data_IF_716852150824
#
_entry.id   IF_716852150824
#
_cell.length_a   1.000
_cell.length_b   1.000
_cell.length_c   1.000
_cell.angle_alpha   90.00
_cell.angle_beta   90.00
_cell.angle_gamma   90.00
#
_symmetry.space_group_name_H-M   'P 1'
#
loop_
_entity.id
_entity.type
_entity.pdbx_description
1 polymer ?
#
# COMPACT_ATOMS: atom_id res chain seq x y z
N UNK A 1 -2.70 -28.69 44.29
CA UNK A 1 -2.37 -28.87 43.19
C UNK A 1 -3.60 -27.81 42.74
N UNK A 2 -2.66 -26.65 41.72
CA UNK A 2 -3.56 -25.13 41.60
C UNK A 2 -3.04 -25.45 40.43
N UNK A 3 -4.06 -25.28 39.49
CA UNK A 3 -3.77 -25.60 37.99
C UNK A 3 -3.59 -23.93 36.99
N UNK A 4 -2.74 -23.62 36.55
CA UNK A 4 -2.29 -22.51 35.97
C UNK A 4 -2.99 -22.59 34.28
N UNK A 5 -4.07 -22.55 34.30
CA UNK A 5 -4.69 -22.72 33.07
C UNK A 5 -5.23 -21.04 32.48
N UNK A 6 -5.06 -19.73 33.12
CA UNK A 6 -5.88 -18.94 32.35
C UNK A 6 -4.63 -18.08 32.30
N UNK A 7 -3.83 -17.65 32.01
CA UNK A 7 -2.60 -17.04 31.93
C UNK A 7 -1.97 -16.74 30.01
N UNK A 8 -2.58 -17.83 29.21
CA UNK A 8 -2.18 -17.88 28.10
C UNK A 8 -3.28 -17.41 27.05
N UNK A 9 -4.53 -17.53 27.36
CA UNK A 9 -5.40 -16.41 26.58
C UNK A 9 -5.78 -15.53 26.46
N UNK A 10 -5.02 -14.37 28.04
CA UNK A 10 -4.97 -13.45 28.09
C UNK A 10 -4.00 -12.56 27.29
N UNK A 11 -2.59 -13.23 27.47
CA UNK A 11 -1.94 -12.60 26.48
C UNK A 11 -1.97 -13.02 24.70
N UNK A 12 -2.45 -13.80 24.25
CA UNK A 12 -3.06 -14.25 22.67
C UNK A 12 -3.60 -12.43 22.54
N UNK A 13 -4.67 -12.35 22.68
CA UNK A 13 -5.37 -11.13 23.16
C UNK A 13 -4.78 -9.79 22.68
N UNK A 14 -3.78 -9.33 23.82
CA UNK A 14 -2.74 -8.25 23.70
C UNK A 14 -1.80 -7.90 22.27
N UNK A 15 -1.66 -9.27 22.15
CA UNK A 15 -0.56 -9.34 20.94
C UNK A 15 -0.95 -9.27 19.60
N UNK A 16 -2.26 -9.79 19.22
CA UNK A 16 -3.33 -9.36 18.08
C UNK A 16 -3.30 -7.72 17.81
N UNK A 17 -3.88 -7.21 18.97
CA UNK A 17 -4.51 -6.00 19.39
C UNK A 17 -2.99 -4.92 18.74
N UNK A 18 -1.87 -5.53 19.16
CA UNK A 18 -0.32 -4.28 18.87
C UNK A 18 -0.22 -4.70 17.82
N UNK A 19 -0.37 -5.88 17.13
CA UNK A 19 -0.38 -6.46 15.71
C UNK A 19 -1.22 -5.70 14.96
N UNK A 20 -2.62 -5.68 15.08
CA UNK A 20 -4.12 -4.48 14.65
C UNK A 20 -3.45 -3.17 14.29
N UNK A 21 -2.95 -2.61 15.64
CA UNK A 21 -2.20 -1.34 15.49
C UNK A 21 -1.25 -1.18 14.62
N UNK A 22 0.12 -2.37 14.40
CA UNK A 22 0.94 -1.81 13.80
C UNK A 22 0.42 -1.96 12.26
N UNK A 23 -0.49 -2.97 12.35
CA UNK A 23 -1.20 -2.69 10.51
C UNK A 23 -1.75 -1.12 9.86
N UNK A 24 -2.63 -0.67 11.03
CA UNK A 24 -2.96 0.52 10.93
C UNK A 24 -2.69 1.78 11.04
N UNK A 25 -1.36 1.59 11.68
CA UNK A 25 -0.36 2.67 11.87
C UNK A 25 1.03 2.90 11.41
N UNK A 26 1.67 1.50 11.05
CA UNK A 26 3.23 1.44 10.05
C UNK A 26 3.15 1.98 8.91
N UNK A 27 4.19 3.11 9.41
CA UNK A 27 4.95 3.74 7.81
C UNK A 27 5.26 2.37 6.75
N UNK A 28 5.58 1.44 7.07
CA UNK A 28 5.61 0.48 6.51
C UNK A 28 4.31 -0.52 5.97
N UNK A 29 3.36 -0.39 6.72
CA UNK A 29 2.36 -1.00 6.23
C UNK A 29 1.58 -0.20 4.97
N UNK A 30 1.46 1.43 5.25
CA UNK A 30 0.83 2.14 4.47
C UNK A 30 1.91 2.65 3.34
N UNK A 31 3.36 2.41 3.29
CA UNK A 31 3.95 2.07 2.13
C UNK A 31 3.81 1.08 1.26
N UNK A 32 3.41 -0.50 1.62
CA UNK A 32 2.94 -1.13 1.03
C UNK A 32 1.31 -1.16 0.25
N UNK A 33 0.61 0.17 1.21
CA UNK A 33 -0.34 -0.30 0.30
C UNK A 33 -0.97 1.17 -0.42
N UNK A 34 0.66 1.75 -0.45
CA UNK A 34 1.00 2.78 -1.54
C UNK A 34 1.59 2.01 -3.02
N UNK A 35 2.44 1.02 -2.82
CA UNK A 35 2.86 0.57 -3.78
C UNK A 35 2.10 -0.69 -4.50
N UNK A 36 1.10 -1.26 -3.75
CA UNK A 36 -0.30 -1.84 -4.16
C UNK A 36 -0.90 -0.52 -5.12
N UNK A 37 -1.88 0.37 -4.32
CA UNK A 37 -2.28 1.21 -5.03
C UNK A 37 -1.82 1.74 -6.72
N UNK A 38 -0.42 2.21 -6.78
CA UNK A 38 0.59 2.50 -7.76
C UNK A 38 0.37 1.71 -8.71
N UNK A 39 0.80 -0.11 -8.54
CA UNK A 39 0.54 -0.78 -9.47
C UNK A 39 -0.73 -1.10 -9.63
N UNK A 40 -1.88 -0.92 -9.06
CA UNK A 40 -3.43 -1.44 -9.81
C UNK A 40 -3.38 0.05 -11.06
N UNK A 41 -2.87 1.10 -10.31
CA UNK A 41 -3.65 2.33 -11.15
C UNK A 41 -2.47 2.19 -12.63
N UNK A 42 -1.31 1.58 -12.65
CA UNK A 42 -0.52 1.41 -13.66
C UNK A 42 -1.37 0.22 -14.85
N UNK A 43 -1.60 -0.71 -14.02
CA UNK A 43 -2.49 -1.61 -14.84
C UNK A 43 -3.25 -0.56 -15.39
N UNK A 44 -4.47 -0.21 -14.86
CA UNK A 44 -5.63 0.57 -15.27
C UNK A 44 -5.07 1.92 -16.54
N UNK A 45 -4.15 2.43 -15.84
CA UNK A 45 -3.91 3.59 -17.12
C UNK A 45 -3.01 2.64 -18.75
N UNK A 46 -2.47 1.84 -18.34
CA UNK A 46 -2.28 0.59 -19.68
C UNK A 46 -3.40 -0.02 -20.44
N UNK A 47 -4.68 -0.18 -19.33
CA UNK A 47 -5.98 -0.42 -19.73
C UNK A 47 -6.65 0.17 -20.86
N UNK A 48 -6.79 1.76 -20.15
CA UNK A 48 -7.23 3.36 -20.89
C UNK A 48 -6.66 3.24 -22.20
N UNK A 49 -5.13 3.06 -22.45
CA UNK A 49 -4.27 2.61 -23.84
C UNK A 49 -5.49 2.26 -24.68
N UNK A 50 -5.62 1.17 -24.52
CA UNK A 50 -6.17 -0.04 -25.47
C UNK A 50 -7.89 0.62 -25.96
N UNK A 51 -8.59 1.61 -24.87
CA UNK A 51 -9.64 2.05 -25.28
C UNK A 51 -9.75 3.17 -26.55
N UNK A 52 -10.90 3.58 -27.25
CA UNK A 52 -10.58 4.76 -27.54
C UNK A 52 -11.11 6.14 -27.09
N UNK A 53 -10.08 6.98 -27.26
CA UNK A 53 -9.94 8.43 -26.26
C UNK A 53 -11.16 9.60 -27.27
N UNK A 54 -12.27 10.30 -26.81
CA UNK A 54 -13.25 11.47 -27.37
C UNK A 54 -13.11 12.23 -26.78
N UNK A 55 -12.53 13.15 -27.69
CA UNK A 55 -12.03 14.73 -26.83
C UNK A 55 -13.19 15.91 -27.85
N UNK A 56 -14.30 16.39 -27.09
CA UNK A 56 -15.09 17.26 -27.08
C UNK A 56 -13.98 18.58 -27.63
N UNK A 57 -13.84 19.52 -28.68
CA UNK A 57 -13.64 20.34 -29.07
C UNK A 57 -14.48 21.22 -29.58
N UNK A 58 -14.82 22.53 -28.47
CA UNK A 58 -15.48 24.22 -28.90
C UNK A 58 -14.32 25.04 -29.32
N UNK A 59 -14.33 25.74 -30.60
CA UNK A 59 -13.44 26.64 -30.96
C UNK A 59 -14.05 27.96 -31.26
N UNK A 60 -13.53 28.85 -31.38
CA UNK A 60 -13.84 30.02 -32.43
C UNK A 60 -12.38 30.73 -33.03
N UNK A 61 -12.54 31.17 -34.44
CA UNK A 61 -11.31 31.16 -35.48
C UNK A 61 -11.66 32.32 -36.11
N UNK A 62 -10.45 33.18 -36.46
CA UNK A 62 -10.87 34.71 -36.49
C UNK A 62 -9.74 34.72 -38.01
N UNK A 63 -9.85 34.31 -39.39
CA UNK A 63 -9.38 34.37 -40.40
C UNK A 63 -9.33 35.84 -40.88
N UNK A 64 -8.29 36.26 -41.51
CA UNK A 64 -7.80 37.69 -42.16
C UNK A 64 -7.42 37.08 -43.30
N UNK A 65 -7.65 37.57 -44.21
CA UNK A 65 -6.42 37.71 -45.45
C UNK A 65 -5.27 38.91 -45.46
N UNK A 66 -4.54 38.21 -45.89
CA UNK A 66 -3.26 39.75 -45.28
C UNK A 66 -3.28 40.83 -45.98
N UNK A 67 -4.63 41.43 -47.09
CA UNK A 67 -4.05 42.69 -47.91
C UNK A 67 -4.85 43.80 -47.35
N UNK A 68 -6.20 43.53 -47.06
CA UNK A 68 -7.78 44.26 -46.42
C UNK A 68 -8.00 43.35 -45.32
N UNK A 69 -7.88 43.73 -44.26
CA UNK A 69 -8.86 43.04 -43.52
C UNK A 69 -10.12 43.63 -43.14
N UNK A 70 -10.98 43.72 -44.49
CA UNK A 70 -11.84 44.39 -44.70
C UNK A 70 -13.14 43.03 -44.66
N UNK A 71 -12.90 41.65 -44.98
CA UNK A 71 -13.45 40.58 -44.94
C UNK A 71 -13.44 39.33 -43.20
N UNK A 72 -13.51 39.69 -42.60
CA UNK A 72 -12.90 38.85 -41.40
C UNK A 72 -14.28 37.91 -41.15
N UNK A 73 -13.66 36.40 -41.81
CA UNK A 73 -14.64 35.25 -41.60
C UNK A 73 -14.85 34.90 -39.88
N UNK A 74 -15.38 34.75 -39.15
CA UNK A 74 -16.21 34.61 -37.88
C UNK A 74 -16.44 33.09 -38.07
N UNK A 75 -15.33 32.25 -37.66
CA UNK A 75 -16.08 30.37 -37.56
C UNK A 75 -16.05 30.18 -36.48
N UNK A 76 -17.33 29.95 -35.96
CA UNK A 76 -17.30 28.93 -34.54
C UNK A 76 -17.54 27.34 -35.09
N UNK A 77 -16.67 26.80 -34.13
CA UNK A 77 -16.81 25.08 -34.60
C UNK A 77 -17.06 24.32 -33.10
N UNK A 78 -17.62 23.49 -33.30
CA UNK A 78 -17.77 22.46 -31.99
C UNK A 78 -17.41 20.52 -33.19
N UNK A 79 -16.75 20.14 -32.61
CA UNK A 79 -16.52 18.86 -33.03
C UNK A 79 -16.18 17.69 -31.97
N UNK A 80 -16.35 16.82 -32.37
CA UNK A 80 -15.86 15.50 -31.71
C UNK A 80 -15.09 14.82 -32.28
N UNK A 81 -13.80 14.60 -31.51
CA UNK A 81 -12.78 14.09 -32.04
C UNK A 81 -12.54 12.67 -31.67
N UNK A 82 -12.64 11.61 -31.95
CA UNK A 82 -12.18 10.21 -32.02
C UNK A 82 -10.72 9.92 -32.37
N UNK A 83 -10.07 9.33 -31.15
CA UNK A 83 -8.47 9.23 -31.60
C UNK A 83 -8.40 8.17 -31.00
N UNK A 84 -8.34 6.67 -31.59
CA UNK A 84 -7.86 5.00 -31.53
C UNK A 84 -6.80 4.50 -32.06
N UNK A 85 -5.95 4.88 -31.12
CA UNK A 85 -4.71 4.04 -31.57
C UNK A 85 -4.65 2.42 -31.69
N UNK A 86 -5.43 1.80 -32.38
CA UNK A 86 -6.07 0.07 -33.07
C UNK A 86 -4.52 -0.54 -31.78
N UNK A 87 -4.91 -1.22 -30.92
CA UNK A 87 -4.65 -1.69 -30.25
C UNK A 87 -2.65 -2.87 -30.64
N UNK A 88 -1.81 -1.99 -31.09
CA UNK A 88 -0.35 -2.99 -31.86
C UNK A 88 -0.33 -3.92 -30.69
N UNK A 89 0.38 -4.94 -31.44
CA UNK A 89 1.00 -6.18 -30.43
C UNK A 89 1.75 -5.60 -29.21
N UNK A 90 2.35 -4.70 -29.21
CA UNK A 90 3.28 -3.72 -27.76
C UNK A 90 1.95 -2.89 -27.25
N UNK A 91 0.85 -2.87 -27.40
CA UNK A 91 0.09 -2.28 -26.22
C UNK A 91 -0.55 -3.08 -25.64
N UNK A 92 -0.62 -4.22 -26.43
CA UNK A 92 -1.30 -5.71 -24.93
C UNK A 92 -0.55 -6.14 -24.85
N UNK A 93 1.04 -5.88 -25.05
CA UNK A 93 2.36 -6.45 -24.56
C UNK A 93 2.66 -5.71 -23.54
N UNK A 94 2.81 -4.46 -22.94
CA UNK A 94 2.78 -3.77 -22.41
C UNK A 94 1.60 -4.10 -21.16
N UNK A 95 0.62 -3.63 -21.11
CA UNK A 95 -0.80 -4.10 -20.25
C UNK A 95 -0.87 -5.76 -19.56
N UNK A 96 -0.08 -6.68 -20.49
CA UNK A 96 0.21 -8.10 -19.70
C UNK A 96 1.45 -8.06 -19.06
N UNK A 97 2.58 -7.47 -19.39
CA UNK A 97 3.62 -6.97 -18.55
C UNK A 97 3.23 -6.24 -16.86
N UNK A 98 2.34 -5.21 -17.04
CA UNK A 98 2.02 -4.63 -16.19
C UNK A 98 0.89 -5.30 -15.23
N UNK A 99 -0.16 -6.15 -15.98
CA UNK A 99 -0.85 -6.88 -15.00
C UNK A 99 0.19 -8.33 -14.06
N UNK A 100 1.50 -8.61 -14.76
CA UNK A 100 2.23 -9.07 -13.87
C UNK A 100 2.77 -8.66 -12.59
N UNK A 101 3.39 -7.31 -13.28
CA UNK A 101 4.18 -6.41 -12.23
C UNK A 101 3.71 -6.04 -11.00
N UNK A 102 1.78 -5.95 -11.21
CA UNK A 102 0.83 -6.07 -9.97
C UNK A 102 0.64 -7.81 -9.05
N UNK A 103 0.84 -8.55 -9.86
CA UNK A 103 0.93 -9.83 -9.22
C UNK A 103 1.72 -10.13 -8.24
N UNK A 104 3.52 -9.61 -9.13
CA UNK A 104 4.46 -9.34 -8.23
C UNK A 104 4.46 -8.74 -7.02
N UNK A 105 3.81 -7.37 -7.43
CA UNK A 105 3.76 -6.42 -5.75
C UNK A 105 2.94 -6.90 -5.13
N UNK A 106 2.18 -7.37 -5.71
CA UNK A 106 1.24 -8.15 -4.47
C UNK A 106 1.90 -9.07 -3.60
N UNK A 107 1.81 -10.40 -4.56
CA UNK A 107 2.83 -11.01 -3.54
C UNK A 107 4.10 -10.70 -2.85
N UNK A 108 4.91 -9.57 -3.07
CA UNK A 108 5.75 -9.46 -2.51
C UNK A 108 5.67 -8.79 -1.13
N UNK A 109 4.23 -7.97 -1.33
CA UNK A 109 3.80 -7.11 -0.22
C UNK A 109 3.09 -8.12 0.87
N UNK A 110 2.72 -9.18 -0.26
CA UNK A 110 2.09 -10.21 1.31
C UNK A 110 3.25 -11.15 2.26
N UNK A 111 4.54 -10.93 1.40
CA UNK A 111 5.26 -11.95 1.56
C UNK A 111 5.78 -11.00 3.19
N UNK A 112 6.67 -10.05 2.51
CA UNK A 112 7.20 -8.66 3.57
C UNK A 112 5.67 -8.74 4.73
N UNK A 113 4.59 -8.58 4.29
CA UNK A 113 3.70 -8.89 5.59
C UNK A 113 3.66 -9.75 6.83
N UNK A 114 4.12 -10.95 6.08
CA UNK A 114 3.86 -12.29 7.03
C UNK A 114 5.54 -11.86 7.39
N UNK A 115 6.88 -11.54 6.95
CA UNK A 115 7.82 -11.87 7.61
C UNK A 115 7.91 -10.37 8.69
N UNK A 116 7.18 -9.48 8.71
CA UNK A 116 6.87 -8.73 9.56
C UNK A 116 6.12 -9.04 10.96
N UNK A 117 4.95 -9.58 10.43
CA UNK A 117 4.21 -10.16 11.50
C UNK A 117 5.16 -11.50 12.36
N UNK A 118 5.97 -11.97 11.33
CA UNK A 118 6.68 -13.17 12.44
C UNK A 118 7.74 -12.15 12.95
N UNK A 119 8.50 -11.55 12.46
CA UNK A 119 9.38 -10.93 13.48
C UNK A 119 8.73 -9.82 14.38
N UNK A 120 7.38 -9.36 14.40
CA UNK A 120 7.03 -8.43 15.85
C UNK A 120 6.57 -9.52 16.83
N UNK A 121 5.88 -10.69 16.38
CA UNK A 121 6.18 -11.94 17.53
C UNK A 121 7.10 -12.12 18.31
N UNK A 122 8.29 -12.40 17.49
CA UNK A 122 9.51 -12.84 17.82
C UNK A 122 10.03 -12.39 18.92
N UNK A 123 9.83 -10.73 18.58
CA UNK A 123 10.27 -9.99 19.40
C UNK A 123 9.71 -9.31 20.86
N UNK A 124 8.02 -9.55 20.58
CA UNK A 124 7.19 -9.80 21.82
C UNK A 124 7.46 -10.66 22.85
N UNK A 125 7.88 -12.24 22.05
CA UNK A 125 8.21 -13.15 22.95
C UNK A 125 9.80 -12.96 23.21
N UNK A 126 10.26 -11.78 23.29
CA UNK A 126 11.40 -12.22 23.75
C UNK A 126 11.44 -10.62 24.50
N UNK A 127 10.52 -9.97 24.42
CA UNK A 127 10.08 -9.02 25.66
C UNK A 127 9.89 -9.46 26.87
N UNK A 128 8.47 -10.52 26.82
CA UNK A 128 8.31 -10.97 27.44
C UNK A 128 8.91 -11.93 28.63
N UNK A 129 9.87 -12.90 27.76
CA UNK A 129 11.08 -13.64 28.48
C UNK A 129 12.23 -12.85 29.60
N UNK A 130 12.46 -11.51 28.72
CA UNK A 130 13.19 -10.94 29.71
C UNK A 130 12.28 -10.58 31.03
N UNK A 131 11.01 -9.98 30.94
CA UNK A 131 10.26 -9.50 31.65
C UNK A 131 10.23 -10.31 32.54
N UNK A 132 9.73 -12.01 32.19
CA UNK A 132 9.68 -12.95 33.49
C UNK A 132 10.78 -12.97 34.20
N UNK A 133 12.65 -13.32 32.76
CA UNK A 133 13.75 -12.88 34.05
C UNK A 133 14.32 -11.89 34.64
N UNK A 134 14.12 -10.77 34.38
CA UNK A 134 13.73 -9.54 35.77
C UNK A 134 13.25 -9.91 36.45
N UNK A 135 12.08 -10.47 37.11
CA UNK A 135 10.70 -10.67 37.55
C UNK A 135 11.28 -12.36 39.24
N UNK A 136 12.14 -13.05 38.14
CA UNK A 136 12.38 -14.06 38.74
C UNK A 136 13.84 -13.42 40.17
N UNK A 137 14.78 -12.45 38.58
CA UNK A 137 16.03 -11.85 39.37
C UNK A 137 15.83 -10.99 40.49
N UNK A 138 14.60 -10.47 40.96
CA UNK A 138 14.03 -9.46 41.76
C UNK A 138 13.77 -10.48 42.72
N UNK A 139 13.16 -11.04 42.44
CA UNK A 139 12.43 -12.02 43.97
C UNK A 139 13.56 -12.88 44.56
N UNK A 140 14.51 -13.47 43.52
CA UNK A 140 15.95 -14.08 44.19
C UNK A 140 16.22 -13.39 45.14
N UNK A 141 16.61 -11.83 44.25
CA UNK A 141 17.50 -11.24 45.44
C UNK A 141 16.76 -10.38 46.68
N UNK A 142 15.52 -10.48 46.29
CA UNK A 142 14.87 -10.32 47.90
C UNK A 142 14.96 -11.02 48.72
N UNK A 143 14.86 -12.55 48.55
CA UNK A 143 14.93 -13.89 48.83
C UNK A 143 16.29 -13.95 49.91
N UNK A 144 17.41 -13.35 49.10
CA UNK A 144 19.06 -13.72 49.55
C UNK A 144 18.95 -12.23 50.74
N UNK A 145 18.15 -10.93 50.29
CA UNK A 145 18.55 -9.91 51.47
C UNK A 145 17.78 -10.38 52.26
N UNK A 146 16.78 -10.65 52.66
CA UNK A 146 15.91 -11.57 53.67
C UNK A 146 16.86 -12.59 54.86
N UNK A 147 17.58 -13.23 54.54
CA UNK A 147 18.81 -13.82 54.96
C UNK A 147 20.30 -13.39 55.41
N UNK A 148 20.58 -12.00 55.27
CA UNK A 148 21.75 -11.61 55.83
C UNK A 148 21.56 -10.37 56.70
N UNK A 149 20.58 -10.13 56.99
CA UNK A 149 20.16 -9.35 58.82
C UNK A 149 18.97 -10.10 59.64
N UNK A 150 19.42 -11.21 59.21
CA UNK A 150 19.10 -12.13 60.90
C UNK A 150 19.85 -12.40 61.68
#
# INVERSE_FOLDING_TARGET
MVKPESSAHMRSTGLESQLRLFRESSRTATMLALLKKKADTEVLGQADRLLPSINLTAGYDISGDDRFFMASEQGLFVGITMEWSLPDKQESARHKISRINRTRVSLSNSNTRLSLATALTNLYRSIENQQLLIGLGKDENSHIRGYCLG
#
